data_IF_782951681336
#
_entry.id   IF_782951681336
#
_cell.length_a   1.000
_cell.length_b   1.000
_cell.length_c   1.000
_cell.angle_alpha   90.00
_cell.angle_beta   90.00
_cell.angle_gamma   90.00
#
_symmetry.space_group_name_H-M   'P 1'
#
loop_
_entity.id
_entity.type
_entity.pdbx_description
1 polymer ?
#
# COMPACT_ATOMS: atom_id res chain seq x y z
N UNK A 1 -26.05 -29.63 -23.29
CA UNK A 1 -25.77 -30.74 -21.75
C UNK A 1 -24.75 -30.08 -21.07
N UNK A 2 -25.17 -29.41 -19.90
CA UNK A 2 -24.14 -28.61 -19.05
C UNK A 2 -23.40 -30.09 -17.66
N UNK A 3 -22.21 -30.03 -17.94
CA UNK A 3 -21.46 -31.07 -17.55
C UNK A 3 -21.47 -31.06 -16.16
N UNK A 4 -22.33 -31.43 -15.30
CA UNK A 4 -22.20 -31.46 -14.16
C UNK A 4 -20.38 -31.55 -13.43
N UNK A 5 -20.27 -30.95 -12.82
CA UNK A 5 -18.64 -31.23 -12.33
C UNK A 5 -18.74 -32.36 -11.12
N UNK A 6 -18.28 -33.12 -10.82
CA UNK A 6 -18.30 -33.90 -9.31
C UNK A 6 -18.07 -33.06 -8.32
N UNK A 7 -17.33 -31.85 -8.16
CA UNK A 7 -17.10 -31.47 -7.35
C UNK A 7 -17.75 -29.50 -7.17
N UNK A 8 -17.72 -29.18 -5.93
CA UNK A 8 -18.10 -28.06 -5.76
C UNK A 8 -17.72 -27.12 -6.14
N UNK A 9 -18.37 -26.01 -7.46
CA UNK A 9 -17.76 -25.10 -8.15
C UNK A 9 -17.13 -24.13 -7.28
N UNK A 10 -17.16 -23.59 -6.07
CA UNK A 10 -17.33 -22.38 -4.91
C UNK A 10 -15.92 -23.03 -3.97
N UNK A 11 -15.87 -24.42 -3.92
CA UNK A 11 -14.70 -24.83 -3.14
C UNK A 11 -13.08 -24.95 -4.53
N UNK A 12 -14.01 -25.18 -6.18
CA UNK A 12 -12.64 -25.27 -6.85
C UNK A 12 -12.24 -23.80 -7.44
N UNK A 13 -13.44 -22.77 -7.17
CA UNK A 13 -12.63 -21.29 -7.14
C UNK A 13 -11.94 -21.10 -5.97
N UNK A 14 -12.09 -21.03 -5.06
CA UNK A 14 -11.19 -20.92 -4.13
C UNK A 14 -10.18 -22.01 -3.79
N UNK A 15 -10.05 -22.92 -4.19
CA UNK A 15 -8.55 -23.52 -4.54
C UNK A 15 -7.94 -22.76 -5.97
N UNK A 16 -8.66 -22.07 -6.99
CA UNK A 16 -7.57 -21.52 -8.00
C UNK A 16 -7.15 -19.99 -7.46
N UNK A 17 -8.28 -19.97 -6.55
CA UNK A 17 -7.53 -18.27 -6.10
C UNK A 17 -5.90 -18.30 -4.85
N UNK A 18 -5.77 -19.57 -5.14
CA UNK A 18 -4.66 -19.66 -4.12
C UNK A 18 -3.04 -19.40 -5.04
N UNK A 19 -3.64 -19.61 -6.32
CA UNK A 19 -2.80 -19.20 -6.80
C UNK A 19 -2.33 -17.44 -7.27
N UNK A 20 -1.73 -17.24 -6.58
CA UNK A 20 -1.66 -15.27 -6.77
C UNK A 20 -0.72 -14.97 -8.22
N UNK A 21 -1.76 -13.74 -8.45
CA UNK A 21 -1.43 -13.42 -9.99
C UNK A 21 -1.09 -11.87 -9.79
N UNK A 22 -0.58 -11.38 -10.93
CA UNK A 22 -0.87 -9.79 -11.12
C UNK A 22 -2.74 -9.57 -11.48
N UNK A 23 -2.80 -8.05 -11.34
CA UNK A 23 -3.81 -7.73 -11.57
C UNK A 23 -4.39 -6.88 -12.97
N UNK A 24 -4.82 -6.88 -14.12
CA UNK A 24 -4.75 -6.73 -15.40
C UNK A 24 -6.25 -5.99 -15.33
N UNK A 25 -5.95 -4.94 -16.55
CA UNK A 25 -7.68 -4.10 -17.09
C UNK A 25 -6.71 -4.74 -18.75
N UNK A 26 -7.62 -5.34 -19.06
CA UNK A 26 -7.66 -5.51 -20.62
C UNK A 26 -8.59 -4.01 -21.67
N UNK A 27 -8.05 -3.67 -22.33
CA UNK A 27 -8.73 -2.70 -23.06
C UNK A 27 -8.59 -2.80 -24.77
N UNK A 28 -9.98 -2.37 -25.63
CA UNK A 28 -10.24 -2.39 -26.52
C UNK A 28 -11.25 -0.95 -27.23
N UNK A 29 -11.17 -1.07 -28.46
CA UNK A 29 -12.34 0.00 -29.16
C UNK A 29 -13.51 -0.77 -29.57
N UNK A 30 -14.54 -0.22 -30.03
CA UNK A 30 -15.94 -0.78 -30.66
C UNK A 30 -16.06 0.08 -31.72
N UNK A 31 -16.63 -0.61 -33.08
CA UNK A 31 -16.65 0.09 -33.91
C UNK A 31 -16.95 1.58 -33.76
N UNK A 32 -17.76 1.88 -32.98
CA UNK A 32 -18.54 3.53 -32.70
C UNK A 32 -17.04 4.13 -32.38
N UNK A 33 -16.09 3.87 -31.81
CA UNK A 33 -15.31 4.41 -31.12
C UNK A 33 -15.14 4.15 -29.68
N UNK A 34 -15.70 3.96 -29.37
CA UNK A 34 -16.47 3.82 -27.68
C UNK A 34 -15.26 2.83 -27.39
N UNK A 35 -14.73 3.10 -26.23
CA UNK A 35 -13.38 2.86 -25.38
C UNK A 35 -14.42 1.71 -24.26
N UNK A 36 -13.89 0.28 -24.45
CA UNK A 36 -13.80 -0.53 -23.77
C UNK A 36 -13.07 -1.14 -22.84
N UNK A 37 -13.24 -1.21 -21.74
CA UNK A 37 -12.26 -2.39 -20.80
C UNK A 37 -12.66 -3.06 -19.68
N UNK A 38 -12.42 -4.33 -19.11
CA UNK A 38 -12.64 -5.27 -18.14
C UNK A 38 -10.89 -5.57 -17.62
N UNK A 39 -11.48 -5.53 -16.59
CA UNK A 39 -10.24 -6.29 -15.38
C UNK A 39 -10.08 -7.57 -15.56
N UNK A 40 -9.31 -7.98 -15.55
CA UNK A 40 -8.87 -9.78 -15.45
C UNK A 40 -7.73 -10.34 -14.56
N UNK A 41 -7.72 -11.22 -14.14
CA UNK A 41 -6.42 -12.28 -13.82
C UNK A 41 -6.23 -13.56 -14.16
N UNK A 42 -6.72 -13.59 -15.39
CA UNK A 42 -6.66 -14.76 -16.34
C UNK A 42 -5.11 -14.42 -16.88
N UNK A 43 -4.74 -13.41 -16.90
CA UNK A 43 -3.36 -12.83 -18.04
C UNK A 43 -2.42 -13.53 -17.90
N UNK A 44 -1.89 -14.05 -18.71
CA UNK A 44 0.09 -15.09 -18.67
C UNK A 44 0.28 -14.94 -20.00
N UNK A 45 1.96 -15.27 -19.96
CA UNK A 45 2.94 -14.74 -21.09
C UNK A 45 2.90 -16.43 -21.67
N UNK A 46 2.56 -16.78 -22.85
CA UNK A 46 2.59 -18.15 -23.42
C UNK A 46 4.50 -18.08 -24.31
N UNK A 47 4.85 -17.01 -24.98
CA UNK A 47 5.79 -17.22 -25.88
C UNK A 47 6.25 -16.06 -25.76
N UNK A 48 8.19 -16.20 -26.30
CA UNK A 48 8.81 -14.91 -26.54
C UNK A 48 9.48 -14.75 -28.08
N UNK A 49 9.47 -16.00 -28.74
CA UNK A 49 9.23 -15.81 -30.18
C UNK A 49 8.09 -16.75 -31.09
N UNK A 50 7.05 -16.44 -31.51
CA UNK A 50 7.05 -14.88 -31.61
C UNK A 50 5.98 -14.44 -30.12
N UNK A 51 6.20 -13.25 -30.11
CA UNK A 51 6.07 -12.79 -28.94
C UNK A 51 4.31 -12.34 -28.13
N UNK A 52 4.10 -14.05 -27.60
CA UNK A 52 2.45 -13.72 -27.45
C UNK A 52 2.29 -14.01 -26.29
N UNK A 53 1.16 -13.37 -25.67
CA UNK A 53 0.36 -13.45 -24.15
C UNK A 53 -1.36 -14.33 -24.88
N UNK A 54 -1.57 -14.43 -23.76
CA UNK A 54 -2.93 -14.69 -23.34
C UNK A 54 -3.51 -14.21 -22.28
N UNK A 55 -5.11 -14.17 -22.57
CA UNK A 55 -6.08 -14.27 -21.39
C UNK A 55 -7.26 -14.65 -21.49
N UNK A 56 -8.06 -15.21 -20.41
CA UNK A 56 -9.55 -15.11 -20.56
C UNK A 56 -10.70 -14.49 -20.27
N UNK A 57 -11.97 -14.02 -20.92
CA UNK A 57 -13.03 -13.39 -21.38
C UNK A 57 -14.27 -14.54 -20.76
N UNK A 58 -15.05 -13.85 -20.15
CA UNK A 58 -16.18 -15.06 -19.83
C UNK A 58 -16.97 -15.20 -21.32
N UNK A 59 -17.72 -16.38 -21.39
CA UNK A 59 -18.63 -15.94 -22.46
C UNK A 59 -19.89 -15.24 -22.32
N UNK A 60 -20.38 -14.61 -21.08
CA UNK A 60 -21.43 -14.22 -20.37
C UNK A 60 -20.88 -12.46 -20.21
N UNK A 61 -19.60 -12.00 -20.71
CA UNK A 61 -19.11 -10.70 -20.86
C UNK A 61 -19.82 -10.34 -21.87
N UNK A 62 -20.48 -9.17 -21.37
CA UNK A 62 -21.23 -8.13 -22.55
C UNK A 62 -20.12 -7.52 -23.22
N UNK A 63 -18.64 -7.59 -23.06
CA UNK A 63 -17.81 -6.64 -24.27
C UNK A 63 -17.14 -8.00 -24.82
N UNK A 64 -17.85 -9.52 -24.87
CA UNK A 64 -17.58 -10.24 -25.52
C UNK A 64 -17.08 -9.92 -27.06
N UNK A 65 -18.25 -9.76 -27.81
CA UNK A 65 -18.89 -9.59 -29.31
C UNK A 65 -17.74 -8.62 -29.74
N UNK A 66 -17.04 -7.03 -28.63
CA UNK A 66 -16.40 -6.49 -29.15
C UNK A 66 -15.07 -6.69 -28.94
N UNK A 67 -14.63 -7.37 -28.03
CA UNK A 67 -13.23 -7.65 -28.06
C UNK A 67 -13.01 -9.65 -29.33
N UNK A 68 -14.39 -10.07 -29.71
CA UNK A 68 -14.17 -11.42 -30.52
C UNK A 68 -14.32 -10.56 -32.16
N UNK A 69 -14.41 -9.28 -32.15
CA UNK A 69 -14.59 -8.45 -33.41
C UNK A 69 -13.62 -7.69 -33.85
N UNK A 70 -12.76 -7.64 -32.86
CA UNK A 70 -11.63 -6.45 -32.68
C UNK A 70 -10.28 -7.35 -32.60
N UNK A 71 -9.57 -6.26 -33.83
CA UNK A 71 -8.16 -6.70 -33.77
C UNK A 71 -6.94 -6.30 -32.80
N UNK A 72 -7.24 -5.30 -32.11
CA UNK A 72 -6.22 -4.86 -31.45
C UNK A 72 -6.70 -4.67 -29.94
N UNK A 73 -6.00 -5.15 -29.12
CA UNK A 73 -6.25 -4.42 -27.49
C UNK A 73 -5.02 -4.90 -26.33
N UNK A 74 -5.14 -3.66 -25.65
CA UNK A 74 -4.06 -3.68 -24.51
C UNK A 74 -4.11 -4.27 -23.21
N UNK A 75 -3.14 -4.57 -22.62
CA UNK A 75 -2.73 -5.28 -21.74
C UNK A 75 -2.32 -4.56 -20.85
N UNK A 76 -2.85 -4.08 -19.58
CA UNK A 76 -2.28 -3.36 -18.48
C UNK A 76 -2.02 -3.63 -17.16
N UNK A 77 -1.24 -3.87 -16.31
CA UNK A 77 -0.54 -4.29 -15.48
C UNK A 77 -0.39 -3.64 -14.53
N UNK A 78 -1.60 -3.60 -13.79
CA UNK A 78 -1.39 -3.07 -12.52
C UNK A 78 -0.71 -2.31 -11.79
N UNK A 79 -0.47 -1.16 -11.07
CA UNK A 79 -0.11 -0.66 -10.10
C UNK A 79 -0.49 -1.09 -8.86
N UNK A 80 0.27 -1.14 -7.80
CA UNK A 80 -0.59 -0.89 -6.42
C UNK A 80 -1.46 0.12 -5.98
N UNK A 81 -1.46 1.48 -6.75
CA UNK A 81 -1.85 2.25 -6.60
C UNK A 81 -3.51 2.31 -7.68
N UNK A 82 -3.76 2.03 -8.34
CA UNK A 82 -4.40 1.27 -9.17
C UNK A 82 -5.64 0.33 -8.80
N UNK A 83 -5.44 0.35 -7.22
CA UNK A 83 -6.27 -0.52 -6.75
C UNK A 83 -8.04 -0.24 -6.62
N UNK A 84 -8.16 0.99 -6.82
CA UNK A 84 -9.75 1.49 -7.35
C UNK A 84 -9.72 1.30 -8.66
N UNK A 85 -9.05 1.80 -9.30
CA UNK A 85 -9.14 1.20 -11.24
C UNK A 85 -9.49 0.13 -11.48
N UNK A 86 -9.30 -1.18 -10.94
CA UNK A 86 -9.35 -2.50 -11.01
C UNK A 86 -10.97 -2.59 -10.55
N UNK A 87 -11.42 -2.44 -9.08
CA UNK A 87 -12.63 -1.84 -9.08
C UNK A 87 -13.42 -1.83 -9.86
N UNK A 88 -13.32 -0.40 -10.16
CA UNK A 88 -14.08 0.56 -11.58
C UNK A 88 -14.25 -0.73 -12.37
N UNK A 89 -13.00 -1.17 -13.26
CA UNK A 89 -13.48 -1.75 -14.36
C UNK A 89 -13.89 -2.97 -14.37
N UNK A 90 -13.77 -4.01 -12.67
CA UNK A 90 -14.90 -5.04 -12.54
C UNK A 90 -15.98 -4.95 -12.99
N UNK A 91 -16.86 -3.47 -12.27
CA UNK A 91 -18.33 -3.61 -12.47
C UNK A 91 -19.06 -3.52 -13.67
N UNK A 92 -19.89 -3.73 -13.61
CA UNK A 92 -20.94 -3.55 -14.68
C UNK A 92 -21.35 -1.89 -14.62
N UNK A 93 -21.42 -1.27 -16.52
CA UNK A 93 -21.86 0.11 -16.32
C UNK A 93 -21.28 0.95 -16.96
N UNK A 94 -22.21 2.00 -17.72
CA UNK A 94 -21.25 2.82 -18.49
C UNK A 94 -20.38 3.67 -18.02
N UNK A 95 -19.21 4.83 -18.78
CA UNK A 95 -17.89 5.74 -18.22
C UNK A 95 -17.20 5.27 -17.42
N UNK A 96 -16.62 3.99 -17.50
CA UNK A 96 -15.64 3.49 -16.76
C UNK A 96 -14.19 3.85 -17.27
N UNK A 97 -14.22 5.03 -18.69
CA UNK A 97 -13.19 5.33 -19.11
C UNK A 97 -13.05 7.42 -18.70
N UNK A 98 -14.75 7.85 -17.80
CA UNK A 98 -14.42 9.21 -17.62
C UNK A 98 -13.53 9.40 -16.46
N UNK A 99 -12.57 10.87 -17.06
CA UNK A 99 -11.98 11.21 -15.82
C UNK A 99 -10.41 10.74 -15.97
N UNK A 100 -10.38 9.55 -16.69
CA UNK A 100 -8.82 8.91 -17.14
C UNK A 100 -8.44 9.85 -18.01
N UNK A 101 -6.68 9.71 -17.89
CA UNK A 101 -5.95 10.22 -18.78
C UNK A 101 -5.49 8.74 -19.64
N UNK A 102 -5.29 9.07 -20.91
CA UNK A 102 -5.20 7.81 -21.68
C UNK A 102 -3.96 8.47 -22.67
N UNK A 103 -2.84 7.54 -22.55
CA UNK A 103 -1.87 7.90 -23.76
C UNK A 103 -2.35 7.07 -25.15
N UNK A 104 -1.27 8.39 -26.31
CA UNK A 104 -1.40 7.46 -27.20
C UNK A 104 -0.97 5.95 -27.34
N UNK A 105 -1.19 5.01 -28.11
CA UNK A 105 -0.75 3.92 -28.70
C UNK A 105 -0.77 3.79 -29.57
N UNK A 106 -0.02 2.47 -30.06
CA UNK A 106 -0.02 2.17 -31.95
C UNK A 106 -1.31 1.84 -32.31
N UNK A 107 -1.97 1.49 -31.63
CA UNK A 107 -3.71 1.28 -32.09
C UNK A 107 -4.67 2.34 -31.40
N UNK A 108 -6.09 2.50 -31.96
CA UNK A 108 -7.01 3.13 -31.14
C UNK A 108 -7.47 2.50 -29.86
N UNK A 109 -7.06 1.14 -29.35
CA UNK A 109 -7.00 0.92 -28.14
C UNK A 109 -7.01 1.69 -27.19
N UNK A 110 -7.64 1.88 -25.62
CA UNK A 110 -7.23 3.34 -24.86
C UNK A 110 -5.82 2.50 -24.41
N UNK A 111 -4.81 3.19 -24.15
CA UNK A 111 -3.61 3.30 -23.18
C UNK A 111 -3.34 4.02 -22.13
N UNK A 112 -4.05 3.36 -21.01
CA UNK A 112 -4.02 3.28 -19.57
C UNK A 112 -2.63 3.93 -18.99
N UNK A 113 -2.55 5.39 -18.14
CA UNK A 113 -0.73 5.69 -17.77
C UNK A 113 -0.87 4.46 -16.45
N UNK A 114 0.29 5.07 -15.58
CA UNK A 114 0.57 4.45 -14.32
C UNK A 114 0.92 3.16 -13.91
N UNK A 115 0.48 2.31 -15.19
CA UNK A 115 0.89 0.99 -14.81
C UNK A 115 2.22 0.63 -14.54
N UNK A 116 2.46 -0.83 -14.53
CA UNK A 116 3.42 -1.17 -13.73
C UNK A 116 4.18 -1.74 -15.22
N UNK A 117 3.25 -2.58 -16.05
CA UNK A 117 3.96 -2.86 -17.91
C UNK A 117 2.79 -2.33 -18.20
N UNK A 118 2.68 -2.18 -19.70
CA UNK A 118 1.60 -2.11 -20.99
C UNK A 118 1.94 -3.12 -21.79
N UNK A 119 1.21 -3.68 -22.67
CA UNK A 119 1.32 -4.71 -24.08
C UNK A 119 0.14 -3.99 -24.68
N UNK A 120 0.73 -3.86 -25.91
CA UNK A 120 -0.05 -3.41 -27.17
C UNK A 120 -0.02 -4.68 -28.32
N UNK A 121 -1.39 -5.44 -28.11
CA UNK A 121 -1.40 -6.57 -28.65
C UNK A 121 -2.36 -6.58 -29.85
N UNK A 122 -1.88 -7.32 -31.20
CA UNK A 122 -2.78 -7.34 -32.13
C UNK A 122 -3.95 -8.70 -31.16
N UNK A 123 -4.92 -9.52 -32.20
CA UNK A 123 -5.33 -10.59 -31.68
C UNK A 123 -4.40 -11.70 -32.87
N UNK A 124 -4.20 -12.93 -32.31
CA UNK A 124 -3.32 -13.80 -32.88
C UNK A 124 -4.36 -14.96 -33.13
N UNK A 125 -5.26 -15.31 -32.28
CA UNK A 125 -6.31 -16.61 -32.15
C UNK A 125 -7.09 -16.78 -31.39
N UNK A 126 -8.26 -17.26 -31.20
CA UNK A 126 -9.34 -17.38 -30.56
C UNK A 126 -9.79 -18.83 -30.34
N UNK A 127 -9.71 -19.61 -29.03
CA UNK A 127 -10.14 -21.01 -28.63
C UNK A 127 -11.61 -20.79 -27.21
N UNK A 128 -11.99 -21.73 -27.92
CA UNK A 128 -12.98 -22.08 -27.16
C UNK A 128 -12.80 -23.15 -25.53
N UNK A 129 -12.64 -22.00 -24.56
CA UNK A 129 -12.19 -22.08 -23.09
C UNK A 129 -13.24 -22.76 -22.34
N UNK A 130 -14.28 -23.42 -22.35
CA UNK A 130 -15.21 -24.24 -21.76
C UNK A 130 -16.69 -23.02 -21.48
N UNK A 131 -16.42 -22.35 -20.37
CA UNK A 131 -17.27 -21.18 -20.14
C UNK A 131 -16.64 -19.53 -20.66
N UNK A 132 -16.06 -19.82 -21.05
CA UNK A 132 -14.57 -18.59 -21.40
C UNK A 132 -14.40 -18.69 -22.90
N UNK A 133 -13.77 -17.64 -23.60
CA UNK A 133 -13.14 -17.69 -24.46
C UNK A 133 -11.22 -17.21 -24.35
N UNK A 134 -10.65 -17.93 -25.06
CA UNK A 134 -9.20 -17.70 -24.73
C UNK A 134 -8.68 -16.93 -26.04
N UNK A 135 -8.14 -15.76 -25.62
CA UNK A 135 -7.82 -14.51 -26.42
C UNK A 135 -5.96 -15.11 -26.49
N UNK A 136 -5.22 -15.20 -27.21
CA UNK A 136 -4.26 -15.25 -27.25
C UNK A 136 -3.39 -14.05 -28.37
N UNK A 137 -2.89 -13.17 -28.45
CA UNK A 137 -2.38 -12.14 -28.82
C UNK A 137 -0.66 -11.74 -29.03
N UNK A 138 -0.23 -11.64 -30.00
CA UNK A 138 1.01 -11.32 -30.24
C UNK A 138 0.91 -9.69 -30.18
N UNK A 139 2.38 -8.97 -29.13
CA UNK A 139 2.85 -7.78 -28.67
C UNK A 139 3.54 -7.70 -29.77
N UNK A 140 2.84 -5.89 -30.23
CA UNK A 140 3.39 -5.42 -30.85
C UNK A 140 4.22 -4.47 -30.45
N UNK A 141 3.62 -3.70 -29.43
CA UNK A 141 5.02 -2.54 -28.74
C UNK A 141 4.90 -3.14 -27.13
N UNK A 142 5.28 -2.89 -26.06
CA UNK A 142 5.82 -2.82 -24.94
C UNK A 142 6.37 -1.81 -24.24
N UNK A 143 5.94 -1.53 -22.87
CA UNK A 143 6.41 -0.60 -21.52
C UNK A 143 6.31 -0.92 -20.44
N UNK A 144 7.48 -0.45 -19.54
CA UNK A 144 7.52 -0.64 -18.25
C UNK A 144 7.66 0.07 -17.55
N UNK A 145 7.44 0.08 -16.27
CA UNK A 145 7.65 1.13 -14.82
C UNK A 145 8.40 0.34 -14.05
N UNK A 146 8.67 1.05 -12.35
CA UNK A 146 9.43 0.60 -11.78
C UNK A 146 8.64 0.49 -10.81
N UNK A 147 6.97 0.95 -10.91
CA UNK A 147 5.73 0.74 -9.82
C UNK A 147 5.88 -0.91 -9.65
N UNK A 148 5.30 -0.66 -8.56
CA UNK A 148 5.14 -1.95 -7.52
C UNK A 148 3.77 -2.44 -8.55
N UNK A 149 3.81 -4.02 -8.38
CA UNK A 149 2.43 -4.78 -8.86
C UNK A 149 1.57 -4.50 -8.09
N UNK A 150 0.17 -4.83 -8.21
CA UNK A 150 -1.05 -4.82 -7.68
C UNK A 150 -0.94 -6.64 -7.80
N UNK A 151 -1.29 -7.08 -6.48
CA UNK A 151 -0.85 -8.68 -6.53
C UNK A 151 -2.85 -8.88 -5.85
N UNK A 152 -3.19 -10.06 -6.57
CA UNK A 152 -4.27 -10.82 -6.10
C UNK A 152 -4.29 -12.43 -5.67
N UNK A 153 -4.41 -12.59 -4.63
CA UNK A 153 -4.73 -13.79 -3.80
C UNK A 153 -6.23 -13.93 -2.99
N UNK A 154 -6.15 -15.18 -3.14
CA UNK A 154 -7.60 -15.48 -2.34
C UNK A 154 -8.25 -14.70 -2.45
N UNK A 155 -9.44 -13.89 -3.39
CA UNK A 155 -9.94 -13.34 -3.54
C UNK A 155 -9.76 -11.87 -2.74
N UNK A 156 -8.80 -11.84 -2.18
CA UNK A 156 -8.42 -10.17 -2.32
C UNK A 156 -7.18 -9.48 -2.91
N UNK A 157 -6.82 -8.30 -2.81
CA UNK A 157 -5.93 -7.37 -3.07
C UNK A 157 -4.86 -7.64 -2.39
N UNK A 158 -3.38 -7.94 -2.58
CA UNK A 158 -2.06 -7.78 -1.88
C UNK A 158 -1.30 -7.38 -2.29
N UNK A 159 -0.30 -7.06 -1.65
CA UNK A 159 0.91 -6.45 -1.45
C UNK A 159 2.02 -7.16 -2.01
N UNK A 160 3.12 -7.31 -3.23
CA UNK A 160 4.12 -8.27 -3.34
C UNK A 160 5.43 -7.57 -2.33
N UNK A 161 6.26 -8.05 -1.97
CA UNK A 161 7.21 -7.89 -1.07
C UNK A 161 8.09 -9.05 -1.70
N UNK A 162 9.55 -8.39 -2.34
CA UNK A 162 10.54 -9.02 -2.89
C UNK A 162 11.28 -9.50 -1.93
N UNK A 163 12.00 -11.11 -2.13
CA UNK A 163 12.74 -11.57 -1.64
C UNK A 163 13.95 -11.08 -2.11
N UNK A 164 14.83 -10.75 -0.80
CA UNK A 164 16.10 -10.40 -1.01
C UNK A 164 16.60 -11.52 -1.82
N UNK A 165 18.00 -11.36 -2.48
CA UNK A 165 18.75 -12.18 -3.53
C UNK A 165 19.44 -12.69 -3.00
N UNK A 166 19.99 -12.49 -1.77
CA UNK A 166 20.79 -12.96 -0.70
C UNK A 166 20.39 -13.30 0.78
N UNK A 167 20.58 -14.13 1.68
CA UNK A 167 19.97 -14.11 2.94
C UNK A 167 20.95 -12.07 3.41
N UNK A 168 19.55 -11.40 4.22
CA UNK A 168 19.69 -10.08 5.23
C UNK A 168 20.47 -11.13 6.06
N UNK A 169 21.90 -11.21 6.91
CA UNK A 169 22.11 -11.42 8.16
C UNK A 169 22.76 -9.93 8.44
N UNK A 170 22.54 -9.43 10.36
CA UNK A 170 22.75 -8.57 10.46
C UNK A 170 24.00 -8.57 11.49
N UNK A 171 24.19 -9.72 11.92
CA UNK A 171 25.42 -10.51 12.38
C UNK A 171 26.49 -10.68 11.26
N UNK A 172 28.14 -10.63 11.20
CA UNK A 172 29.22 -10.78 10.75
C UNK A 172 29.36 -11.97 11.11
N UNK A 173 28.79 -12.93 11.54
CA UNK A 173 29.38 -14.21 12.53
C UNK A 173 27.79 -15.38 12.26
N UNK A 174 28.77 -16.75 12.48
CA UNK A 174 27.25 -17.38 12.20
C UNK A 174 26.45 -18.01 13.45
N UNK A 175 25.58 -18.29 13.55
CA UNK A 175 24.08 -18.16 14.10
C UNK A 175 24.35 -18.98 15.64
N UNK A 176 24.30 -18.07 16.65
CA UNK A 176 24.47 -19.12 18.18
C UNK A 176 23.59 -20.78 18.45
N UNK A 177 24.23 -20.98 19.20
CA UNK A 177 23.16 -22.50 19.30
C UNK A 177 21.49 -22.22 19.63
N UNK A 178 20.87 -22.99 19.32
CA UNK A 178 19.07 -22.71 19.39
C UNK A 178 18.30 -22.13 20.60
N UNK A 179 19.41 -22.00 21.63
CA UNK A 179 18.85 -22.06 22.94
C UNK A 179 19.39 -19.85 23.34
N UNK A 180 19.80 -19.24 22.11
CA UNK A 180 20.48 -17.87 21.83
C UNK A 180 19.16 -17.05 21.55
N UNK A 181 18.95 -15.69 21.79
CA UNK A 181 18.52 -15.10 21.39
C UNK A 181 18.96 -14.28 19.78
N UNK A 182 18.10 -14.66 18.59
CA UNK A 182 18.61 -15.16 17.69
C UNK A 182 18.58 -12.93 16.96
N UNK A 183 19.33 -12.95 15.58
CA UNK A 183 18.95 -11.62 14.91
C UNK A 183 17.48 -11.63 14.49
N UNK A 184 16.81 -12.70 14.05
CA UNK A 184 15.61 -12.94 13.67
C UNK A 184 14.50 -12.71 14.56
N UNK A 185 14.69 -12.49 15.58
CA UNK A 185 13.89 -12.51 17.17
C UNK A 185 12.98 -11.24 16.45
N UNK A 186 11.72 -11.00 16.38
CA UNK A 186 10.87 -10.20 15.97
C UNK A 186 10.78 -8.97 16.88
N UNK A 187 10.67 -8.91 18.43
CA UNK A 187 10.87 -7.62 19.24
C UNK A 187 12.69 -7.46 19.23
N UNK A 188 13.22 -7.68 19.13
CA UNK A 188 14.75 -7.38 18.26
C UNK A 188 14.85 -6.71 17.16
N UNK A 189 14.22 -7.30 16.17
CA UNK A 189 13.94 -6.50 14.90
C UNK A 189 13.58 -5.17 15.17
N UNK A 190 12.28 -5.00 15.63
CA UNK A 190 11.40 -3.75 15.66
C UNK A 190 12.03 -2.48 16.61
N UNK A 191 12.67 -3.58 17.72
CA UNK A 191 13.38 -2.44 18.56
C UNK A 191 14.70 -1.81 18.08
N UNK A 192 15.40 -2.49 17.55
CA UNK A 192 16.70 -1.83 16.55
C UNK A 192 16.39 -1.00 15.56
N UNK A 193 15.19 -1.16 14.84
CA UNK A 193 15.00 -0.24 13.77
C UNK A 193 14.21 1.28 14.56
N UNK A 194 13.24 0.64 15.52
CA UNK A 194 12.62 1.72 16.31
C UNK A 194 13.56 2.96 16.46
N UNK A 195 14.75 2.17 17.40
CA UNK A 195 15.86 3.05 17.74
C UNK A 195 17.00 3.93 16.91
N UNK A 196 17.21 2.69 15.81
CA UNK A 196 17.85 3.88 14.76
C UNK A 196 17.31 4.74 14.24
N UNK A 197 15.81 5.01 13.70
CA UNK A 197 15.09 6.02 13.64
C UNK A 197 14.97 6.48 14.30
N UNK A 198 14.70 6.76 15.54
CA UNK A 198 14.93 7.73 16.78
C UNK A 198 16.36 8.56 16.93
N UNK A 199 17.41 7.59 16.57
CA UNK A 199 18.62 8.41 16.83
C UNK A 199 18.86 9.10 15.27
N UNK A 200 18.24 8.73 14.51
CA UNK A 200 18.52 9.71 13.34
C UNK A 200 17.42 10.89 13.26
N UNK A 201 15.88 10.76 13.80
CA UNK A 201 15.84 11.83 14.35
C UNK A 201 16.06 12.85 15.11
N UNK A 202 16.64 12.73 16.82
CA UNK A 202 17.41 13.24 17.66
C UNK A 202 18.82 13.96 17.00
N UNK A 203 19.65 13.35 16.02
CA UNK A 203 20.11 13.89 15.35
C UNK A 203 19.68 15.26 14.26
N UNK A 204 18.56 15.02 13.82
CA UNK A 204 17.96 16.60 13.27
C UNK A 204 17.48 17.17 14.29
N UNK A 205 17.11 16.98 15.44
CA UNK A 205 16.30 18.12 16.31
C UNK A 205 17.25 18.34 17.45
N UNK A 206 18.59 17.71 17.48
CA UNK A 206 19.63 18.56 18.34
C UNK A 206 19.94 20.11 18.36
N UNK A 207 19.46 20.80 17.32
CA UNK A 207 19.39 22.17 16.98
C UNK A 207 18.48 22.87 18.11
N UNK A 208 17.59 21.62 18.32
CA UNK A 208 15.71 22.62 18.89
C UNK A 208 16.05 22.70 20.47
N UNK A 209 17.07 22.10 20.80
CA UNK A 209 17.16 22.32 22.57
C UNK A 209 15.70 22.17 23.37
N UNK A 210 15.11 20.55 22.60
CA UNK A 210 13.98 19.99 23.22
C UNK A 210 14.26 18.90 23.82
N UNK A 211 13.87 18.34 25.04
CA UNK A 211 14.27 16.90 25.22
C UNK A 211 13.05 15.70 24.78
N UNK A 212 13.20 14.69 24.86
CA UNK A 212 12.43 13.69 24.46
C UNK A 212 10.90 13.60 24.84
N UNK A 213 11.02 13.95 26.48
CA UNK A 213 9.65 14.50 26.91
C UNK A 213 8.54 15.47 26.51
N UNK A 214 9.68 16.33 25.82
CA UNK A 214 9.07 17.36 25.08
C UNK A 214 8.46 16.98 23.82
N UNK A 215 9.31 16.16 22.98
CA UNK A 215 8.64 15.56 21.79
C UNK A 215 7.62 14.82 21.86
N UNK A 216 7.21 14.22 23.12
CA UNK A 216 6.34 13.41 23.44
C UNK A 216 4.69 13.86 23.28
N UNK A 217 4.84 14.97 24.33
CA UNK A 217 4.30 16.23 24.61
C UNK A 217 3.24 17.03 23.90
N UNK A 218 4.59 17.55 23.05
CA UNK A 218 4.26 18.41 21.84
C UNK A 218 3.10 17.19 20.30
N UNK A 219 4.06 16.55 20.34
CA UNK A 219 3.19 14.89 19.29
C UNK A 219 1.67 14.79 19.90
N UNK A 220 1.41 14.75 21.07
CA UNK A 220 0.35 14.05 21.36
C UNK A 220 -0.94 15.53 21.63
N UNK A 221 -0.17 16.79 21.87
CA UNK A 221 -1.34 17.87 21.84
C UNK A 221 -1.26 18.65 20.19
N UNK A 222 -0.83 17.70 19.15
CA UNK A 222 -0.30 18.10 18.32
C UNK A 222 -1.89 18.00 17.64
N UNK A 223 -1.95 16.43 17.81
CA UNK A 223 -3.13 15.60 17.12
C UNK A 223 -4.84 15.28 18.65
N UNK A 224 -4.33 15.91 19.17
CA UNK A 224 -5.76 16.42 19.80
C UNK A 224 -5.09 17.42 21.11
N UNK A 225 -5.73 18.69 21.03
CA UNK A 225 -5.79 20.16 21.81
C UNK A 225 -6.36 19.54 23.03
N UNK A 226 -6.25 20.65 23.82
CA UNK A 226 -7.18 20.59 25.17
C UNK A 226 -7.35 19.50 26.06
N UNK A 227 -5.73 19.06 26.33
CA UNK A 227 -6.05 17.73 27.28
C UNK A 227 -5.77 18.14 28.70
N UNK A 228 -5.97 17.66 29.84
CA UNK A 228 -5.68 17.35 31.24
C UNK A 228 -4.28 16.43 31.27
N UNK A 229 -3.66 16.92 32.01
CA UNK A 229 -1.94 16.40 32.53
C UNK A 229 -2.55 14.63 32.51
N UNK A 230 -3.26 14.07 33.07
CA UNK A 230 -3.64 12.76 33.23
C UNK A 230 -4.12 12.37 31.65
N UNK A 231 -5.02 12.94 31.49
CA UNK A 231 -5.13 12.61 29.40
C UNK A 231 -3.80 12.22 28.96
N UNK A 232 -2.60 13.37 28.88
CA UNK A 232 -1.49 13.30 28.49
C UNK A 232 -0.69 11.95 28.45
N UNK A 233 -0.93 11.53 29.79
CA UNK A 233 0.47 10.57 30.58
C UNK A 233 -0.86 9.37 30.41
N UNK A 234 -1.80 9.02 30.23
CA UNK A 234 -2.65 8.64 29.60
C UNK A 234 -2.11 7.73 27.68
N UNK A 235 -2.38 8.78 27.48
CA UNK A 235 -1.65 8.72 25.64
C UNK A 235 -0.22 8.12 26.07
N UNK A 236 0.74 8.82 26.73
CA UNK A 236 1.70 8.26 26.46
C UNK A 236 2.57 6.83 27.33
N UNK A 237 1.45 6.36 28.01
CA UNK A 237 2.04 5.65 28.69
C UNK A 237 2.56 4.52 28.40
N UNK A 238 2.45 4.10 27.11
CA UNK A 238 3.29 2.61 26.36
C UNK A 238 4.89 3.14 26.12
N UNK A 239 5.39 4.65 26.24
CA UNK A 239 6.87 4.91 26.47
C UNK A 239 7.55 4.53 27.40
N UNK A 240 6.71 4.31 28.45
CA UNK A 240 7.52 4.13 29.97
C UNK A 240 7.64 5.19 29.97
N UNK A 241 7.85 6.72 29.79
CA UNK A 241 7.80 8.02 29.71
C UNK A 241 6.69 8.89 30.92
N UNK A 242 6.92 9.26 31.95
CA UNK A 242 5.48 9.78 32.70
C UNK A 242 5.61 11.45 32.38
N UNK A 243 4.79 12.24 32.15
CA UNK A 243 4.26 13.54 31.89
C UNK A 243 4.58 14.23 33.15
N UNK A 244 5.89 15.35 33.94
CA UNK A 244 5.46 15.57 35.28
C UNK A 244 4.85 17.24 34.94
N UNK A 245 4.40 17.69 36.12
CA UNK A 245 3.74 19.01 36.16
C UNK A 245 5.39 19.97 35.76
N UNK A 246 6.41 19.67 36.41
CA UNK A 246 7.55 20.15 36.22
C UNK A 246 7.65 20.52 34.67
N UNK A 247 7.61 19.44 33.56
CA UNK A 247 7.90 19.57 32.69
C UNK A 247 7.20 19.97 31.58
N UNK A 248 5.26 20.53 31.76
CA UNK A 248 4.13 21.44 31.70
C UNK A 248 5.04 22.64 31.85
N UNK A 249 5.31 22.88 33.54
CA UNK A 249 5.84 24.21 33.70
C UNK A 249 7.02 24.38 32.51
N UNK A 250 7.76 23.89 32.12
CA UNK A 250 8.99 23.82 31.41
C UNK A 250 8.72 24.71 30.05
N UNK A 251 7.64 23.80 29.12
CA UNK A 251 7.12 23.87 28.14
C UNK A 251 6.61 25.31 27.89
N UNK A 252 5.42 25.92 28.93
CA UNK A 252 5.15 26.49 29.59
C UNK A 252 5.89 28.35 29.54
N UNK A 253 6.96 28.35 29.81
CA UNK A 253 8.09 29.03 30.06
C UNK A 253 8.55 29.34 28.26
N UNK A 254 8.89 27.80 27.67
CA UNK A 254 9.31 28.58 26.21
C UNK A 254 7.84 28.62 25.53
N UNK A 255 6.94 29.33 26.32
CA UNK A 255 5.93 29.42 25.39
C UNK A 255 5.75 28.01 24.37
N UNK A 256 5.90 27.14 24.31
CA UNK A 256 5.00 26.05 23.49
C UNK A 256 3.87 25.42 23.92
N UNK A 257 3.60 25.82 25.07
CA UNK A 257 1.70 25.19 25.62
C UNK A 257 1.87 26.21 26.82
N UNK A 258 0.57 26.51 26.40
CA UNK A 258 -0.37 27.46 27.63
C UNK A 258 -1.22 26.40 27.98
N UNK A 259 -1.74 26.65 29.18
CA UNK A 259 -2.68 26.67 30.63
C UNK A 259 -3.87 27.44 29.91
N UNK A 260 -5.10 26.71 29.39
CA UNK A 260 -6.75 27.01 29.43
C UNK A 260 -7.20 26.36 30.00
N UNK A 261 -8.58 27.22 31.11
CA UNK A 261 -9.55 26.47 32.31
C UNK A 261 -9.07 26.85 33.89
N UNK A 262 -9.53 26.68 34.22
CA UNK A 262 -9.84 26.41 35.83
C UNK A 262 -8.66 26.30 36.62
N UNK A 263 -8.24 26.40 37.73
CA UNK A 263 -6.94 26.11 38.48
C UNK A 263 -7.60 24.80 39.26
N UNK A 264 -8.74 24.23 39.29
CA UNK A 264 -9.18 22.94 39.37
C UNK A 264 -8.82 21.82 38.59
N UNK A 265 -8.99 22.04 37.36
CA UNK A 265 -9.09 21.14 36.32
C UNK A 265 -7.92 21.56 34.89
N UNK A 266 -6.33 22.62 35.46
CA UNK A 266 -6.11 23.09 33.91
C UNK A 266 -5.90 21.81 33.25
N UNK A 267 -5.95 22.77 31.72
CA UNK A 267 -6.06 21.71 30.16
C UNK A 267 -4.80 22.32 29.74
N UNK A 268 -3.76 21.89 28.64
CA UNK A 268 -3.34 22.40 27.96
C UNK A 268 -3.59 22.33 26.69
N UNK A 269 -2.91 23.29 25.70
CA UNK A 269 -3.20 23.53 24.41
C UNK A 269 -1.89 23.84 23.68
N UNK A 270 -1.47 23.69 22.73
CA UNK A 270 -0.40 24.57 21.76
C UNK A 270 -0.60 25.92 21.56
N UNK A 271 0.56 26.43 21.85
CA UNK A 271 0.69 28.14 21.26
C UNK A 271 0.88 27.65 20.04
N UNK A 272 1.06 29.43 19.09
CA UNK A 272 1.74 29.74 17.96
C UNK A 272 2.78 28.82 18.15
N UNK A 273 3.72 29.04 18.68
CA UNK A 273 5.21 28.70 18.92
C UNK A 273 5.31 26.74 19.14
N UNK A 274 4.13 26.53 19.71
CA UNK A 274 4.47 25.11 20.02
C UNK A 274 3.88 24.59 18.98
N UNK A 275 2.85 24.83 17.75
CA UNK A 275 2.09 24.57 16.71
C UNK A 275 3.07 24.65 15.66
N UNK A 276 3.84 25.47 15.63
CA UNK A 276 5.12 26.11 14.83
C UNK A 276 6.38 24.61 15.23
N UNK A 277 6.62 24.46 16.07
CA UNK A 277 7.55 23.92 16.68
C UNK A 277 7.27 21.91 16.49
N UNK A 278 5.78 21.63 16.65
CA UNK A 278 5.28 20.36 16.36
C UNK A 278 5.28 20.32 14.90
N UNK A 279 5.24 21.13 14.43
CA UNK A 279 5.29 21.26 12.52
C UNK A 279 6.29 20.90 11.79
N UNK A 280 7.63 21.39 12.68
CA UNK A 280 9.16 21.07 12.44
C UNK A 280 9.20 19.62 13.13
N UNK A 281 8.51 19.43 13.66
CA UNK A 281 9.10 17.71 14.65
C UNK A 281 8.19 16.99 13.14
N UNK A 282 6.70 16.97 12.97
CA UNK A 282 6.56 16.39 12.00
C UNK A 282 7.19 16.15 10.74
N UNK A 283 8.15 17.40 10.11
CA UNK A 283 8.36 17.48 8.80
C UNK A 283 9.70 16.71 9.15
N UNK A 284 10.23 16.50 10.18
CA UNK A 284 11.68 15.96 10.17
C UNK A 284 11.18 14.73 9.97
N UNK A 285 10.45 14.20 11.01
CA UNK A 285 9.88 12.83 11.17
C UNK A 285 9.66 12.24 9.60
N UNK A 286 8.95 12.79 9.18
CA UNK A 286 8.44 12.16 7.68
C UNK A 286 9.93 12.08 6.75
N UNK A 287 10.54 13.07 6.91
CA UNK A 287 12.03 13.21 6.13
C UNK A 287 13.29 12.25 6.24
N UNK A 288 13.12 11.38 7.88
CA UNK A 288 13.31 10.78 8.12
C UNK A 288 13.11 9.31 7.02
N UNK A 289 11.65 9.00 7.55
CA UNK A 289 10.79 8.20 6.85
C UNK A 289 11.11 7.72 5.46
N UNK A 290 10.95 9.38 4.51
CA UNK A 290 11.34 9.28 3.82
C UNK A 290 13.08 8.72 2.14
N UNK A 291 13.80 8.95 3.77
CA UNK A 291 15.11 8.69 3.83
C UNK A 291 15.42 7.48 3.79
N UNK A 292 14.76 6.31 4.46
CA UNK A 292 14.75 4.99 4.83
C UNK A 292 13.69 4.28 3.50
N UNK A 293 12.48 5.41 3.16
CA UNK A 293 11.53 4.28 2.29
C UNK A 293 12.25 4.57 1.08
N UNK A 294 12.79 5.42 0.56
CA UNK A 294 14.02 5.53 -0.72
C UNK A 294 14.82 4.51 -1.04
N UNK A 295 15.61 4.15 0.29
CA UNK A 295 16.72 2.81 0.09
C UNK A 295 15.93 1.27 0.14
N UNK A 296 14.59 0.90 0.33
CA UNK A 296 14.17 0.11 0.32
C UNK A 296 12.97 0.23 -1.09
N UNK A 297 13.11 -1.24 -1.61
CA UNK A 297 12.20 -1.48 -2.79
C UNK A 297 10.76 -0.82 -3.11
N UNK A 298 10.56 -0.71 -3.86
CA UNK A 298 9.48 0.16 -4.37
C UNK A 298 8.05 -0.61 -3.47
N UNK A 299 7.13 -0.54 -2.95
CA UNK A 299 6.32 -1.01 -2.05
C UNK A 299 6.59 -2.05 -0.99
N UNK A 300 8.15 -2.18 -0.86
CA UNK A 300 8.40 -2.39 0.53
C UNK A 300 8.08 -1.68 1.85
N UNK A 301 7.90 -0.67 1.93
CA UNK A 301 7.49 0.47 2.80
C UNK A 301 5.84 0.25 3.07
N UNK A 302 5.42 0.22 2.17
CA UNK A 302 3.84 0.23 2.13
C UNK A 302 3.33 -1.31 2.96
N UNK A 303 4.08 -2.25 1.98
CA UNK A 303 3.75 -3.70 2.66
C UNK A 303 4.48 -3.80 4.38
N UNK A 304 5.26 -3.17 4.79
CA UNK A 304 5.87 -3.10 6.07
C UNK A 304 4.67 -2.33 7.16
N UNK A 305 4.45 -1.04 6.20
CA UNK A 305 3.07 -0.37 7.25
C UNK A 305 2.27 -1.08 7.21
N UNK A 306 1.52 -1.78 6.72
CA UNK A 306 0.77 -2.91 6.66
C UNK A 306 0.74 -3.82 7.43
N UNK A 307 1.94 -4.18 7.49
CA UNK A 307 1.94 -5.72 8.73
C UNK A 307 2.17 -5.13 10.20
N UNK A 308 2.65 -4.11 10.50
CA UNK A 308 3.16 -2.84 11.81
C UNK A 308 1.61 -2.91 12.24
N UNK A 309 0.81 -2.36 11.28
CA UNK A 309 -0.32 -2.21 11.52
C UNK A 309 -1.49 -3.20 12.10
N UNK A 310 -1.00 -4.70 11.36
CA UNK A 310 -1.78 -5.55 11.78
C UNK A 310 -0.76 -6.44 12.63
N UNK A 311 0.02 -6.15 13.27
CA UNK A 311 1.14 -6.37 14.82
C UNK A 311 0.60 -5.50 15.86
N UNK A 312 0.48 -4.33 15.38
CA UNK A 312 -0.08 -3.42 16.54
C UNK A 312 -1.51 -3.82 17.32
N UNK A 313 -2.06 -4.44 16.18
CA UNK A 313 -3.82 -5.05 16.69
C UNK A 313 -3.78 -5.96 16.83
N UNK A 314 -2.81 -7.05 16.52
CA UNK A 314 -2.60 -7.97 17.19
C UNK A 314 -2.15 -8.18 18.45
N UNK A 315 -1.34 -7.61 19.13
CA UNK A 315 -0.48 -7.28 20.35
C UNK A 315 -1.27 -6.41 21.17
N UNK A 316 -2.25 -5.18 21.51
CA UNK A 316 -2.81 -4.51 21.74
C UNK A 316 -3.02 -4.72 22.86
N UNK A 317 -3.08 -4.50 24.56
CA UNK A 317 -3.25 -4.30 25.43
C UNK A 317 -4.13 -3.47 26.13
N UNK A 318 -4.78 -2.65 25.02
CA UNK A 318 -6.05 -1.85 25.21
C UNK A 318 -5.43 -0.87 25.33
N UNK A 319 -4.55 -0.02 24.75
CA UNK A 319 -3.84 1.25 24.40
C UNK A 319 -5.19 2.64 23.97
N UNK A 320 -4.78 3.48 24.52
CA UNK A 320 -5.92 4.45 24.32
C UNK A 320 -5.74 5.26 22.53
N UNK A 321 -6.93 4.82 21.75
CA UNK A 321 -6.69 5.36 19.77
C UNK A 321 -6.26 6.42 19.92
N UNK A 322 -5.46 7.54 19.90
CA UNK A 322 -5.09 8.79 19.43
C UNK A 322 -5.70 9.54 18.53
N UNK A 323 -6.24 8.63 17.26
CA UNK A 323 -6.85 8.77 16.38
C UNK A 323 -8.59 9.02 16.46
N UNK A 324 -8.89 8.42 17.41
CA UNK A 324 -10.52 8.09 17.86
C UNK A 324 -11.01 9.56 17.56
N UNK A 325 -12.53 9.49 16.63
CA UNK A 325 -13.36 10.70 16.78
C UNK A 325 -13.65 11.41 18.61
N UNK A 326 -14.00 12.70 18.64
CA UNK A 326 -14.23 13.28 19.81
C UNK A 326 -15.52 13.21 20.06
#
# INVERSE_FOLDING_TARGET
MAVQSSFDPQAFRTALGTFTTGVTIITTQAEDGSPIGITANSFNSVSLNPPLVLWSLAKSARSLPVFSAGSHWNVHVLSTEQEPLSGRFAMQGENKFAEIELDNGISPAPLLQDCTARFQCRTAFQYEGGDHVIFVGEVLAFDHSDRAPLAFQSGQYALATRKPRSELRLATTPPPPECSYTEDLLGYLLGRVHYQLLDALHRLLSNQQLDEHAFFILSVLCIRDNLTLDEINHFVSYTGHVVSVASMRFLEKQNLVALEGSQQAPRYVLTATGREASLQQVALAKAVEENVSARLAPGDAQALKVLLKRLIAASDPGLPDLWAPR
#
